data_IF_450241636174
#
_entry.id   IF_450241636174
#
_cell.length_a   1.000
_cell.length_b   1.000
_cell.length_c   1.000
_cell.angle_alpha   90.00
_cell.angle_beta   90.00
_cell.angle_gamma   90.00
#
_symmetry.space_group_name_H-M   'P 1'
#
loop_
_entity.id
_entity.type
_entity.pdbx_description
1 polymer ?
#
# COMPACT_ATOMS: atom_id res chain seq x y z
N UNK A 1 4.08 -0.32 -25.09
CA UNK A 1 2.70 0.16 -25.26
C UNK A 1 1.66 -0.83 -24.78
N UNK A 2 1.60 -0.92 -23.21
CA UNK A 2 1.18 -1.86 -22.42
C UNK A 2 -0.56 -2.04 -22.36
N UNK A 3 -1.30 -2.52 -22.58
CA UNK A 3 -2.84 -2.98 -22.66
C UNK A 3 -3.82 -1.87 -21.65
N UNK A 4 -4.96 -1.43 -21.88
CA UNK A 4 -5.38 -0.79 -21.28
C UNK A 4 -6.42 -2.02 -20.38
N UNK A 5 -5.52 -3.12 -19.16
CA UNK A 5 -5.88 -3.70 -18.81
C UNK A 5 -6.94 -3.34 -18.00
N UNK A 6 -8.54 -4.12 -17.88
CA UNK A 6 -9.42 -3.43 -16.76
C UNK A 6 -9.29 -2.83 -15.95
N UNK A 7 -9.20 -1.67 -15.69
CA UNK A 7 -9.17 -0.60 -14.47
C UNK A 7 -10.14 -1.37 -13.21
N UNK A 8 -8.83 -2.11 -12.63
CA UNK A 8 -10.20 -2.85 -11.70
C UNK A 8 -10.66 -2.18 -10.62
N UNK A 9 -11.42 -2.43 -9.91
CA UNK A 9 -12.30 -1.60 -8.94
C UNK A 9 -10.96 -1.11 -8.31
N UNK A 10 -10.04 -2.03 -7.54
CA UNK A 10 -9.30 -1.48 -6.15
C UNK A 10 -8.76 0.21 -6.88
N UNK A 11 -8.33 0.17 -8.34
CA UNK A 11 -7.44 1.41 -9.05
C UNK A 11 -8.43 2.52 -8.68
N UNK A 12 -9.89 2.26 -9.42
CA UNK A 12 -10.89 3.31 -9.13
C UNK A 12 -10.83 3.98 -8.08
N UNK A 13 -11.23 2.94 -6.97
CA UNK A 13 -11.62 3.08 -5.19
C UNK A 13 -10.43 3.98 -4.90
N UNK A 14 -8.99 4.11 -5.24
CA UNK A 14 -7.93 4.57 -4.43
C UNK A 14 -7.91 5.92 -5.66
N UNK A 15 -8.71 5.69 -6.49
CA UNK A 15 -8.70 7.37 -7.11
C UNK A 15 -9.80 8.35 -6.87
N UNK A 16 -10.59 7.33 -6.10
CA UNK A 16 -11.50 7.90 -5.46
C UNK A 16 -11.09 8.47 -4.00
N UNK A 17 -10.78 7.76 -3.48
CA UNK A 17 -10.02 8.54 -2.28
C UNK A 17 -8.80 9.28 -1.97
N UNK A 18 -7.90 8.93 -2.96
CA UNK A 18 -6.88 10.11 -3.47
C UNK A 18 -7.62 11.98 -3.73
N UNK A 19 -9.14 12.03 -4.28
CA UNK A 19 -9.36 12.81 -4.95
C UNK A 19 -9.87 13.56 -3.55
N UNK A 20 -10.77 12.55 -2.87
CA UNK A 20 -11.44 12.91 -1.74
C UNK A 20 -10.32 13.11 -0.32
N UNK A 21 -9.12 12.69 -0.18
CA UNK A 21 -7.88 13.12 0.20
C UNK A 21 -7.29 15.00 -0.24
N UNK A 22 -7.18 14.62 -1.15
CA UNK A 22 -6.80 16.50 -1.57
C UNK A 22 -7.92 17.13 -1.71
N UNK A 23 -9.02 17.12 -1.61
CA UNK A 23 -10.07 17.76 -1.53
C UNK A 23 -10.21 18.27 0.15
N UNK A 24 -10.10 17.32 1.11
CA UNK A 24 -9.70 17.85 2.67
C UNK A 24 -8.85 18.47 3.22
N UNK A 25 -7.30 18.42 1.92
CA UNK A 25 -6.26 18.98 2.49
C UNK A 25 -6.22 20.23 2.00
N UNK A 26 -7.26 20.58 0.82
CA UNK A 26 -7.51 21.64 -0.07
C UNK A 26 -8.19 22.46 0.94
N UNK A 27 -9.08 22.38 1.66
CA UNK A 27 -9.89 22.19 2.49
C UNK A 27 -9.54 22.65 4.34
N UNK A 28 -8.65 22.27 4.70
CA UNK A 28 -7.59 22.26 5.53
C UNK A 28 -6.61 22.91 5.59
N UNK A 29 -6.41 23.36 4.28
CA UNK A 29 -5.04 24.58 4.22
C UNK A 29 -3.47 24.13 4.16
N UNK A 30 -3.89 22.45 4.09
CA UNK A 30 -2.66 21.61 4.21
C UNK A 30 -2.65 21.45 2.92
N UNK A 31 -0.92 21.34 2.33
CA UNK A 31 -0.74 20.50 1.08
C UNK A 31 -0.80 18.96 0.89
N UNK A 32 -1.67 18.72 -0.43
CA UNK A 32 -1.94 17.38 -0.58
C UNK A 32 -0.70 16.40 -1.00
N UNK A 33 0.23 17.33 -1.42
CA UNK A 33 1.59 15.93 -1.51
C UNK A 33 2.40 15.33 -0.12
N UNK A 34 1.81 16.19 0.98
CA UNK A 34 2.53 16.61 2.10
C UNK A 34 1.50 15.08 2.96
N UNK A 35 0.59 14.46 2.41
CA UNK A 35 -0.55 13.25 2.84
C UNK A 35 -0.16 12.40 2.30
N UNK A 36 0.40 11.33 2.86
CA UNK A 36 0.19 9.94 2.64
C UNK A 36 -0.47 8.99 2.74
N UNK A 37 -0.76 8.37 2.09
CA UNK A 37 -2.05 7.64 1.77
C UNK A 37 -2.11 6.04 1.68
N UNK A 38 -2.04 5.34 2.71
CA UNK A 38 -1.64 3.61 2.94
C UNK A 38 -2.65 2.93 2.54
N UNK A 39 -2.43 2.39 1.68
CA UNK A 39 -3.78 1.51 0.83
C UNK A 39 -3.65 0.40 2.03
N UNK A 40 -4.42 -0.07 2.79
CA UNK A 40 -4.34 -0.74 3.59
C UNK A 40 -4.38 -2.64 2.72
N UNK A 41 -3.89 -3.18 2.42
CA UNK A 41 -3.84 -4.86 1.69
C UNK A 41 -4.75 -5.71 2.92
N UNK A 42 -4.67 -5.84 3.78
CA UNK A 42 -4.85 -6.91 4.58
C UNK A 42 -5.99 -7.75 4.03
N UNK A 43 -5.90 -8.99 4.49
CA UNK A 43 -6.57 -10.73 3.24
C UNK A 43 -6.82 -10.31 2.16
N UNK A 44 -6.11 -9.38 1.15
CA UNK A 44 -6.34 -9.21 -0.09
C UNK A 44 -5.18 -9.62 -1.17
N UNK A 45 -5.27 -10.31 -2.37
CA UNK A 45 -4.30 -11.23 -2.77
C UNK A 45 -3.64 -10.46 -3.57
N UNK A 46 -2.01 -11.02 -4.06
CA UNK A 46 -0.95 -9.94 -4.66
C UNK A 46 -1.45 -9.40 -5.61
N UNK A 47 -2.44 -10.14 -6.34
CA UNK A 47 -2.61 -9.72 -7.83
C UNK A 47 -3.26 -8.28 -7.65
N UNK A 48 -4.22 -8.38 -6.74
CA UNK A 48 -4.57 -6.96 -6.17
C UNK A 48 -3.95 -5.60 -5.91
N UNK A 49 -2.72 -6.39 -4.68
CA UNK A 49 -1.82 -5.16 -4.42
C UNK A 49 -0.98 -4.75 -5.97
N UNK A 50 -0.73 -5.65 -6.82
CA UNK A 50 -0.05 -5.48 -7.74
C UNK A 50 -0.55 -4.90 -8.81
N UNK A 51 -2.18 -4.73 -9.21
CA UNK A 51 -2.98 -3.65 -9.98
C UNK A 51 -2.48 -2.13 -9.21
N UNK A 52 -3.11 -2.01 -7.70
CA UNK A 52 -2.82 -0.88 -7.47
C UNK A 52 -1.17 -0.10 -7.22
N UNK A 53 -0.44 -1.26 -7.63
CA UNK A 53 1.28 -0.59 -7.27
C UNK A 53 1.11 -0.15 -9.27
N UNK A 54 0.34 -0.93 -9.80
CA UNK A 54 0.85 -0.70 -11.38
C UNK A 54 -0.17 0.68 -11.34
N UNK A 55 -0.92 1.16 -11.21
CA UNK A 55 -1.59 2.33 -11.16
C UNK A 55 -0.61 3.91 -10.07
N UNK A 56 0.80 3.45 -10.16
CA UNK A 56 1.72 4.25 -9.51
C UNK A 56 1.20 4.48 -7.86
N UNK A 57 0.78 3.41 -7.04
CA UNK A 57 0.55 3.51 -6.05
C UNK A 57 2.04 2.94 -5.24
N UNK A 58 2.68 3.42 -3.84
CA UNK A 58 3.90 2.69 -3.55
C UNK A 58 3.44 2.40 -2.02
N UNK A 59 2.71 2.69 -1.46
CA UNK A 59 2.54 2.94 0.12
C UNK A 59 1.33 1.41 0.45
N UNK A 60 1.73 0.86 0.89
CA UNK A 60 0.61 -0.31 1.02
C UNK A 60 0.65 -0.54 2.90
N UNK A 61 -0.06 -0.97 3.68
CA UNK A 61 -0.55 -1.16 5.20
C UNK A 61 -0.66 -2.96 5.08
N UNK A 62 0.26 -3.38 5.72
CA UNK A 62 0.13 -5.09 6.45
C UNK A 62 -0.42 -5.37 7.92
N UNK A 63 -1.50 -5.87 8.79
CA UNK A 63 -1.63 -6.16 9.97
C UNK A 63 -0.68 -7.39 10.44
N UNK A 64 -0.46 -7.89 9.14
CA UNK A 64 0.30 -9.55 9.90
C UNK A 64 1.61 -9.29 9.36
N UNK A 65 2.60 -9.45 9.71
CA UNK A 65 4.08 -9.87 9.44
C UNK A 65 4.41 -11.04 8.56
N UNK A 66 3.17 -12.02 8.87
CA UNK A 66 3.46 -13.07 8.08
C UNK A 66 3.01 -13.36 6.72
N UNK A 67 1.93 -12.62 6.63
CA UNK A 67 1.48 -12.07 5.08
C UNK A 67 2.54 -10.98 4.10
N UNK A 68 3.27 -9.97 4.85
CA UNK A 68 4.05 -9.41 4.54
C UNK A 68 5.74 -10.03 3.96
N UNK A 69 5.80 -10.70 4.99
CA UNK A 69 7.11 -12.02 4.26
C UNK A 69 6.42 -12.83 2.94
N UNK A 70 5.45 -13.39 3.56
CA UNK A 70 4.97 -14.28 2.02
C UNK A 70 4.83 -13.18 0.59
N UNK A 71 4.25 -11.63 0.81
CA UNK A 71 3.84 -11.20 -0.51
C UNK A 71 5.17 -10.38 -0.96
N UNK A 72 5.52 -9.69 -0.08
CA UNK A 72 6.94 -9.14 -0.18
C UNK A 72 8.12 -9.71 -1.19
N UNK A 73 8.40 -10.54 -1.58
CA UNK A 73 9.40 -11.45 -2.47
C UNK A 73 8.47 -11.72 -3.48
N UNK A 74 7.16 -11.44 -3.74
CA UNK A 74 5.98 -11.60 -4.89
C UNK A 74 5.76 -9.83 -5.50
N UNK A 75 6.45 -9.06 -4.87
CA UNK A 75 5.93 -7.87 -5.20
C UNK A 75 7.78 -6.83 -5.76
N UNK A 76 7.47 -6.10 -6.03
CA UNK A 76 8.42 -5.34 -6.43
C UNK A 76 8.91 -4.16 -5.38
N UNK A 77 10.31 -4.50 -4.82
CA UNK A 77 11.30 -3.83 -3.94
C UNK A 77 10.96 -2.59 -3.35
N UNK A 78 10.74 -1.69 -4.50
CA UNK A 78 10.39 0.30 -4.49
C UNK A 78 8.89 0.36 -3.74
N UNK A 79 8.24 -0.84 -2.98
CA UNK A 79 6.70 -0.86 -2.31
C UNK A 79 7.32 -0.66 -0.29
N UNK A 80 6.26 0.51 -0.12
CA UNK A 80 7.05 1.11 0.85
C UNK A 80 5.35 0.57 1.71
N UNK A 81 6.21 -0.53 2.87
CA UNK A 81 5.01 -1.37 3.46
C UNK A 81 5.09 -0.61 5.22
N UNK A 82 3.90 -0.85 5.36
CA UNK A 82 3.29 -0.07 6.77
C UNK A 82 2.87 -1.13 7.36
N UNK A 83 3.47 -1.47 8.52
CA UNK A 83 3.02 -1.95 9.98
C UNK A 83 2.16 -1.74 10.51
N UNK A 84 0.91 -1.46 10.07
CA UNK A 84 -0.34 -1.05 11.50
C UNK A 84 -1.52 -1.85 12.06
N UNK A 85 -0.42 -3.08 12.26
CA UNK A 85 -0.98 -3.98 13.25
C UNK A 85 -0.59 -4.25 14.30
N UNK A 86 -1.09 -4.73 15.39
CA UNK A 86 -0.68 -4.97 16.49
C UNK A 86 0.86 -6.11 16.65
N UNK A 87 1.61 -5.20 16.79
CA UNK A 87 3.25 -6.12 16.57
C UNK A 87 3.06 -6.16 18.19
N UNK A 88 2.67 -7.66 18.59
CA UNK A 88 3.52 -8.48 19.53
C UNK A 88 5.31 -8.73 19.23
N UNK A 89 5.66 -8.83 20.42
CA UNK A 89 6.97 -8.42 20.65
C UNK A 89 7.78 -9.38 20.01
N UNK A 90 7.29 -10.33 20.05
CA UNK A 90 8.08 -11.45 19.36
C UNK A 90 8.50 -11.77 17.78
N UNK A 91 7.51 -10.92 17.09
CA UNK A 91 7.28 -10.90 15.94
C UNK A 91 8.58 -9.47 15.13
N UNK A 92 9.18 -8.46 15.93
CA UNK A 92 9.91 -7.35 15.54
C UNK A 92 11.00 -8.25 14.91
N UNK A 93 11.83 -8.83 15.09
CA UNK A 93 12.91 -9.56 14.66
C UNK A 93 12.38 -9.87 13.11
N UNK A 94 11.33 -10.48 12.69
CA UNK A 94 10.91 -10.80 11.54
C UNK A 94 11.05 -9.47 10.55
N UNK A 95 9.86 -8.48 10.76
CA UNK A 95 10.18 -7.59 10.34
C UNK A 95 11.57 -6.82 9.93
N UNK A 96 12.72 -6.92 10.72
CA UNK A 96 13.81 -5.73 10.57
C UNK A 96 14.36 -6.79 9.41
N UNK A 97 14.49 -8.37 9.33
CA UNK A 97 15.16 -9.11 8.75
C UNK A 97 14.65 -9.00 6.78
N UNK A 98 13.34 -8.08 7.10
CA UNK A 98 12.99 -7.86 5.66
C UNK A 98 13.06 -6.47 5.37
N UNK A 99 13.43 -5.57 5.70
CA UNK A 99 13.83 -4.38 5.21
C UNK A 99 15.70 -3.83 5.20
N UNK A 100 16.32 -5.54 5.12
CA UNK A 100 17.86 -5.10 5.60
C UNK A 100 18.57 -5.58 4.24
N UNK A 101 17.65 -5.87 3.23
CA UNK A 101 18.48 -6.36 2.10
C UNK A 101 18.09 -5.48 0.87
#
# INVERSE_FOLDING_TARGET
MAAPAMEGFAVTALRSVMARVRQAAEKSGRDPGRIRVVAVSKTKPVSLIRQVYDAGHRCFGENYVQELIDKAPQLPEDIEWHFIGHLQTNKVKSLLSCQSS
#
